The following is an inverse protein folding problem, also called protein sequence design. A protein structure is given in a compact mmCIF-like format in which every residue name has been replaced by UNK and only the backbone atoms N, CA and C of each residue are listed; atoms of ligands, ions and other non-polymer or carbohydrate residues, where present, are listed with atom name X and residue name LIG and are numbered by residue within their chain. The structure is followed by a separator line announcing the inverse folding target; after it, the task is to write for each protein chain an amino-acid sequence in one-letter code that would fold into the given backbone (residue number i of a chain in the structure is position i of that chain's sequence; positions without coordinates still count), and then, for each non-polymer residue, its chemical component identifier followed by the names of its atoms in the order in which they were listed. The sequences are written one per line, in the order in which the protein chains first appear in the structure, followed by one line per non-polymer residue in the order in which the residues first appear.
data_IF_125761633849
#
_entry.id   IF_125761633849
#
_cell.length_a   1.000
_cell.length_b   1.000
_cell.length_c   1.000
_cell.angle_alpha   90.00
_cell.angle_beta   90.00
_cell.angle_gamma   90.00
#
_symmetry.space_group_name_H-M   'P 1'
#
loop_
_entity.id
_entity.type
_entity.pdbx_description
1 polymer ?
#
# COMPACT_ATOMS: atom_id res chain seq x y z
N UNK A 1 5.90 -9.84 4.61
CA UNK A 1 4.63 -10.10 5.89
C UNK A 1 3.64 -10.83 4.95
N UNK A 2 3.34 -11.99 4.85
CA UNK A 2 2.19 -12.28 3.77
C UNK A 2 0.64 -11.84 4.69
N UNK A 3 0.36 -11.00 3.88
CA UNK A 3 -1.19 -10.43 4.62
C UNK A 3 -2.24 -10.83 4.12
N UNK A 4 -1.94 -12.09 3.70
CA UNK A 4 -3.05 -13.35 3.78
C UNK A 4 -3.70 -13.51 4.66
N UNK A 5 -5.02 -13.18 5.38
CA UNK A 5 -5.57 -13.75 6.34
C UNK A 5 -6.43 -14.59 6.29
N UNK A 6 -6.75 -15.22 4.99
CA UNK A 6 -7.45 -16.68 5.24
C UNK A 6 -7.34 -16.61 3.51
N UNK A 7 -8.26 -17.90 3.08
CA UNK A 7 -9.03 -18.50 2.05
C UNK A 7 -9.64 -17.54 1.09
N UNK A 8 -10.40 -16.49 1.72
CA UNK A 8 -11.37 -15.76 1.19
C UNK A 8 -11.04 -14.43 1.15
N UNK A 9 -9.68 -13.79 0.70
CA UNK A 9 -9.24 -12.20 0.70
C UNK A 9 -9.93 -11.34 -0.24
N UNK A 10 -10.54 -10.60 0.08
CA UNK A 10 -10.54 -9.39 -0.51
C UNK A 10 -9.26 -8.18 -0.72
N UNK A 11 -9.51 -7.93 -2.07
CA UNK A 11 -8.51 -6.40 -2.48
C UNK A 11 -8.86 -5.58 -0.80
N UNK A 12 -10.03 -5.27 -0.73
CA UNK A 12 -10.43 -4.06 0.35
C UNK A 12 -11.33 -4.70 1.26
N UNK A 13 -11.04 -5.07 2.62
CA UNK A 13 -12.06 -5.34 3.88
C UNK A 13 -11.92 -4.62 4.75
N UNK A 14 -13.55 -3.67 5.41
CA UNK A 14 -13.43 -3.05 6.56
C UNK A 14 -13.62 -3.53 7.76
N UNK A 15 -12.73 -3.26 8.66
CA UNK A 15 -12.73 -4.23 10.17
C UNK A 15 -13.16 -3.11 10.74
N UNK A 16 -13.89 -3.42 11.76
CA UNK A 16 -14.38 -3.02 13.04
C UNK A 16 -13.58 -3.87 14.05
N UNK A 17 -13.31 -2.45 15.34
CA UNK A 17 -12.76 -3.17 16.38
C UNK A 17 -14.38 -3.44 17.45
N UNK A 18 -13.81 -4.73 17.90
CA UNK A 18 -15.21 -5.04 18.78
C UNK A 18 -14.88 -5.18 20.29
N UNK A 19 -15.31 -5.01 21.28
CA UNK A 19 -14.79 -5.91 22.34
C UNK A 19 -14.72 -7.43 22.08
N UNK A 20 -14.17 -8.53 22.73
CA UNK A 20 -14.17 -10.17 22.49
C UNK A 20 -15.20 -10.64 22.92
N UNK A 21 -15.62 -10.44 24.36
CA UNK A 21 -16.44 -11.22 24.96
C UNK A 21 -18.17 -10.32 24.35
N UNK A 22 -18.34 -9.24 25.09
CA UNK A 22 -19.78 -8.28 24.32
C UNK A 22 -19.78 -8.58 23.14
N UNK A 23 -18.91 -8.33 22.40
CA UNK A 23 -18.89 -8.57 20.56
C UNK A 23 -19.41 -6.98 20.69
N UNK A 24 -19.42 -6.02 21.48
CA UNK A 24 -19.94 -4.53 21.19
C UNK A 24 -18.79 -3.88 20.47
N UNK A 25 -19.23 -2.66 19.93
CA UNK A 25 -18.37 -1.94 18.96
C UNK A 25 -17.58 -1.21 19.69
N UNK A 26 -16.16 -1.08 19.81
CA UNK A 26 -15.31 -0.52 20.83
C UNK A 26 -15.67 0.82 20.32
N UNK A 27 -15.17 1.81 19.10
CA UNK A 27 -15.85 2.96 18.41
C UNK A 27 -16.42 3.10 17.29
N UNK A 28 -16.96 3.86 17.22
CA UNK A 28 -18.21 4.26 15.86
C UNK A 28 -17.11 5.52 15.21
N UNK A 29 -16.49 6.24 15.87
CA UNK A 29 -14.92 7.00 15.30
C UNK A 29 -14.04 6.65 14.52
N UNK A 30 -13.74 5.64 14.81
CA UNK A 30 -12.57 4.91 14.04
C UNK A 30 -12.78 3.77 12.91
N UNK A 31 -12.56 4.14 11.72
CA UNK A 31 -12.36 3.29 10.66
C UNK A 31 -11.35 2.29 10.14
N UNK A 32 -11.39 1.14 10.46
CA UNK A 32 -9.97 0.42 9.91
C UNK A 32 -10.47 0.09 8.61
N UNK A 33 -9.44 0.26 7.41
CA UNK A 33 -9.47 -0.49 6.05
C UNK A 33 -8.26 -1.29 6.30
N UNK A 34 -8.51 -2.56 5.66
CA UNK A 34 -7.13 -3.13 5.36
C UNK A 34 -7.45 -3.26 3.77
N UNK A 35 -6.23 -3.59 3.55
CA UNK A 35 -5.73 -3.58 1.52
C UNK A 35 -4.57 -4.56 1.65
N UNK A 36 -5.74 -5.29 0.97
CA UNK A 36 -3.87 -6.56 0.53
C UNK A 36 -3.77 -6.16 -0.95
N UNK A 37 -2.78 -5.79 -1.22
CA UNK A 37 -1.68 -5.14 -2.23
C UNK A 37 -1.26 -6.12 -2.95
N UNK A 38 -0.99 -7.45 -3.27
CA UNK A 38 -0.77 -8.45 -3.80
C UNK A 38 -2.30 -9.12 -4.81
N UNK A 39 -3.34 -8.28 -4.23
CA UNK A 39 -4.41 -9.00 -4.98
C UNK A 39 -4.48 -7.73 -5.68
N UNK A 40 -4.01 -6.91 -6.43
CA UNK A 40 -4.34 -6.00 -6.57
C UNK A 40 -3.27 -5.89 -7.59
N UNK A 41 -4.10 -6.56 -9.23
CA UNK A 41 -3.13 -6.72 -10.48
C UNK A 41 -3.39 -6.15 -11.51
N UNK A 42 -4.08 -4.96 -11.57
CA UNK A 42 -4.51 -3.73 -12.44
C UNK A 42 -2.92 -3.05 -12.65
N UNK A 43 -2.95 -2.79 -14.02
CA UNK A 43 -1.67 -2.13 -14.44
C UNK A 43 -2.46 -0.58 -14.56
N UNK A 44 -1.29 0.41 -15.38
CA UNK A 44 -1.74 1.64 -14.95
C UNK A 44 -2.90 2.13 -15.88
N UNK A 45 -3.24 1.84 -16.74
CA UNK A 45 -3.58 1.94 -17.81
C UNK A 45 -5.36 0.87 -17.46
N UNK A 46 -5.28 0.13 -16.43
CA UNK A 46 -6.62 -0.53 -16.68
C UNK A 46 -6.83 0.09 -15.01
N UNK A 47 -6.50 1.09 -14.51
CA UNK A 47 -7.00 1.79 -13.42
C UNK A 47 -8.20 3.13 -13.69
N UNK A 48 -9.34 3.17 -13.16
CA UNK A 48 -10.24 3.73 -13.48
C UNK A 48 -11.01 4.82 -12.43
N UNK A 49 -10.37 3.98 -11.43
CA UNK A 49 -10.86 5.40 -10.28
C UNK A 49 -10.08 5.73 -9.26
N UNK A 50 -9.93 6.88 -8.60
CA UNK A 50 -8.85 6.98 -7.66
C UNK A 50 -8.43 6.39 -6.59
N UNK A 51 -9.29 5.24 -6.48
CA UNK A 51 -8.53 4.08 -5.37
C UNK A 51 -7.82 3.23 -5.96
N UNK A 52 -8.27 3.05 -7.03
CA UNK A 52 -7.50 1.94 -7.92
C UNK A 52 -5.45 2.69 -8.02
N UNK A 53 -5.90 4.39 -8.74
CA UNK A 53 -5.02 5.18 -8.74
C UNK A 53 -4.02 5.61 -7.49
N UNK A 54 -4.41 5.60 -6.72
CA UNK A 54 -3.83 5.34 -5.03
C UNK A 54 -3.04 4.00 -4.76
N UNK A 55 -3.65 3.19 -5.20
CA UNK A 55 -3.14 1.40 -4.44
C UNK A 55 -2.26 1.23 -5.75
N UNK A 56 -2.47 2.03 -6.79
CA UNK A 56 -1.22 1.33 -8.04
C UNK A 56 0.00 2.59 -7.43
N UNK A 57 -0.25 3.34 -7.61
CA UNK A 57 0.63 4.96 -6.92
C UNK A 57 1.69 4.15 -5.91
N UNK A 58 0.78 3.81 -4.52
CA UNK A 58 1.33 3.14 -3.65
C UNK A 58 2.28 1.75 -3.76
N UNK A 59 1.92 1.09 -4.55
CA UNK A 59 2.37 -0.55 -4.74
C UNK A 59 3.25 -0.39 -5.81
N UNK A 60 3.69 0.72 -6.57
CA UNK A 60 5.01 0.48 -7.14
C UNK A 60 6.01 1.82 -6.89
N UNK A 61 5.55 2.73 -5.96
CA UNK A 61 6.32 3.56 -5.27
C UNK A 61 7.89 3.83 -5.08
N UNK A 62 8.61 2.62 -5.31
CA UNK A 62 9.85 1.96 -5.07
C UNK A 62 10.65 2.36 -6.36
N UNK A 63 9.62 1.78 -6.91
CA UNK A 63 10.28 1.58 -8.83
C UNK A 63 9.60 2.82 -9.68
N UNK A 64 8.73 3.84 -9.54
CA UNK A 64 8.02 4.85 -9.91
C UNK A 64 9.21 6.12 -9.74
N UNK A 65 10.17 5.75 -11.06
CA UNK A 65 10.65 7.23 -11.72
C UNK A 65 10.08 8.24 -11.85
N UNK A 66 9.12 7.97 -11.57
CA UNK A 66 7.48 9.39 -11.74
C UNK A 66 6.58 9.05 -11.13
N UNK A 67 5.55 9.96 -10.74
CA UNK A 67 4.25 9.74 -10.13
C UNK A 67 3.27 9.41 -11.16
N UNK A 68 2.81 8.55 -11.44
CA UNK A 68 1.61 8.25 -12.88
C UNK A 68 0.84 8.87 -12.27
N UNK A 69 -0.23 9.36 -13.15
CA UNK A 69 -1.30 10.01 -13.31
C UNK A 69 -1.76 11.69 -12.51
N UNK A 70 -0.31 12.06 -12.45
CA UNK A 70 -0.26 13.97 -12.60
C UNK A 70 -1.03 14.90 -12.77
N UNK A 71 -1.34 14.39 -13.96
CA UNK A 71 -2.69 15.18 -14.95
C UNK A 71 -3.87 15.20 -14.19
N UNK A 72 -4.22 14.16 -12.78
CA UNK A 72 -5.42 14.09 -12.85
C UNK A 72 -5.87 15.01 -11.11
N UNK A 73 -4.80 14.95 -10.28
CA UNK A 73 -5.37 15.78 -8.71
C UNK A 73 -3.90 16.18 -8.27
N UNK A 74 -4.35 17.39 -7.41
CA UNK A 74 -3.43 18.20 -6.66
C UNK A 74 -2.84 17.45 -5.51
N UNK A 75 -3.38 16.26 -5.27
CA UNK A 75 -3.00 15.44 -3.86
C UNK A 75 -1.92 14.30 -4.48
N UNK A 76 -1.54 14.08 -5.77
CA UNK A 76 -0.63 13.88 -6.21
C UNK A 76 1.01 14.42 -6.52
N UNK A 77 0.62 15.86 -6.64
CA UNK A 77 2.04 16.78 -6.72
C UNK A 77 2.31 16.79 -5.23
N UNK A 78 1.25 17.12 -4.31
CA UNK A 78 2.33 17.52 -3.04
C UNK A 78 2.83 15.83 -2.45
N UNK A 79 2.56 14.39 -2.83
CA UNK A 79 2.95 12.85 -2.75
C UNK A 79 4.53 13.55 -3.24
N UNK A 80 4.19 13.90 -4.60
CA UNK A 80 5.83 14.28 -5.35
C UNK A 80 6.87 15.15 -4.68
N UNK A 81 6.46 16.19 -4.08
CA UNK A 81 6.89 17.14 -3.33
C UNK A 81 7.42 16.72 -2.14
N UNK A 82 6.79 16.00 -1.36
CA UNK A 82 6.73 15.07 -0.24
C UNK A 82 8.42 13.59 -0.82
N UNK A 83 8.30 13.02 -1.62
CA UNK A 83 8.88 12.08 -2.33
C UNK A 83 10.25 12.35 -2.91
N UNK A 84 10.51 13.38 -3.68
CA UNK A 84 11.65 14.55 -4.05
C UNK A 84 12.40 14.65 -2.92
N UNK A 85 11.67 15.21 -1.59
CA UNK A 85 12.80 16.27 -0.39
C UNK A 85 12.85 14.40 0.52
N UNK A 86 12.04 13.27 -0.22
CA UNK A 86 13.16 12.22 0.63
C UNK A 86 13.55 11.36 -0.48
N UNK A 87 14.02 11.96 -1.29
CA UNK A 87 14.65 10.89 -2.57
C UNK A 87 15.95 11.01 -2.01
N UNK A 88 15.68 9.09 -1.25
CA UNK A 88 16.93 8.65 -0.49
C UNK A 88 18.76 8.63 -1.17
N UNK A 89 19.57 8.89 -0.13
CA UNK A 89 20.71 8.92 -1.00
C UNK A 89 21.04 6.98 -1.07
N UNK A 90 22.17 7.03 -1.71
CA UNK A 90 22.45 6.02 -2.58
C UNK A 90 22.86 4.84 -1.30
N UNK A 91 23.20 5.04 -0.32
CA UNK A 91 23.03 4.39 0.81
C UNK A 91 21.68 3.29 1.53
N UNK A 92 20.90 4.80 1.29
CA UNK A 92 19.42 4.26 1.76
C UNK A 92 18.66 3.75 0.95
N UNK A 93 18.80 3.84 -0.53
CA UNK A 93 18.75 2.75 -1.26
C UNK A 93 19.35 1.01 -1.75
N UNK A 94 20.70 1.11 -1.15
CA UNK A 94 21.20 -0.17 -0.74
C UNK A 94 20.60 -0.81 0.69
N UNK A 95 20.85 -0.22 1.83
CA UNK A 95 19.72 -0.55 2.90
C UNK A 95 18.46 -1.13 2.80
N UNK A 96 17.50 -0.46 1.75
CA UNK A 96 16.10 -0.63 1.49
C UNK A 96 16.19 -2.08 0.27
N UNK A 97 17.26 -2.25 -0.55
CA UNK A 97 17.54 -3.37 -1.05
C UNK A 97 17.91 -4.72 -0.41
N UNK A 98 18.65 -4.24 0.45
CA UNK A 98 19.42 -5.77 2.12
C UNK A 98 17.88 -5.80 2.23
N UNK A 99 17.17 -5.12 2.94
CA UNK A 99 16.07 -5.38 3.70
C UNK A 99 14.69 -6.20 2.66
N UNK A 100 15.05 -5.47 1.35
CA UNK A 100 13.51 -6.64 0.66
C UNK A 100 14.46 -8.12 0.10
N UNK A 101 15.43 -8.08 0.16
CA UNK A 101 15.77 -9.40 -0.52
C UNK A 101 16.03 -10.45 1.19
N UNK A 102 15.86 -9.40 2.45
CA UNK A 102 15.99 -10.49 3.45
C UNK A 102 14.63 -11.27 3.58
N UNK A 103 13.56 -9.97 3.45
CA UNK A 103 11.72 -10.83 3.26
C UNK A 103 11.90 -11.87 2.22
N UNK A 104 13.08 -11.52 0.75
CA UNK A 104 12.34 -12.46 -0.41
C UNK A 104 12.85 -13.91 0.16
N UNK A 105 14.20 -13.48 1.04
CA UNK A 105 14.85 -15.21 1.05
C UNK A 105 14.28 -15.78 2.04
N UNK A 106 13.35 -15.24 3.21
CA UNK A 106 12.72 -16.02 4.41
C UNK A 106 11.12 -16.48 3.69
N UNK A 107 10.70 -16.45 2.53
CA UNK A 107 9.56 -17.37 1.98
C UNK A 107 9.74 -18.57 1.23
N UNK A 108 11.31 -18.94 1.20
CA UNK A 108 11.97 -19.94 0.30
C UNK A 108 12.68 -20.46 1.17
N UNK A 109 12.62 -20.43 2.29
CA UNK A 109 13.11 -21.63 3.55
C UNK A 109 12.43 -22.21 4.62
#
# INVERSE_FOLDING_TARGET
MNFLINDNVKLRTNVILADRETSELFSDRMRKIVIVLPLFRKEEHECDNDFEHWIYTLKNMETLKRIPFKAHKAVFKKLEETADVASLSKEEHERYQNSVNVYRTHIYS
#
